data_IF_889444633204
#
_entry.id   IF_889444633204
#
_cell.length_a   1.000
_cell.length_b   1.000
_cell.length_c   1.000
_cell.angle_alpha   90.00
_cell.angle_beta   90.00
_cell.angle_gamma   90.00
#
_symmetry.space_group_name_H-M   'P 1'
#
loop_
_entity.id
_entity.type
_entity.pdbx_description
1 polymer ?
#
# COMPACT_ATOMS: atom_id res chain seq x y z
N UNK A 1 5.24 10.18 16.63
CA UNK A 1 4.84 9.91 15.65
C UNK A 1 5.41 9.87 14.25
N UNK A 2 5.34 8.26 13.93
CA UNK A 2 6.35 8.02 12.85
C UNK A 2 5.96 8.05 11.17
N UNK A 3 5.66 9.68 10.89
CA UNK A 3 5.41 10.13 9.51
C UNK A 3 5.96 8.98 8.41
N UNK A 4 5.20 7.80 7.77
CA UNK A 4 6.08 6.98 6.55
C UNK A 4 5.93 8.45 5.27
N UNK A 5 7.34 8.10 4.81
CA UNK A 5 7.66 9.75 3.75
C UNK A 5 6.67 8.92 2.62
N UNK A 6 6.82 9.56 1.53
CA UNK A 6 6.61 9.26 -0.01
C UNK A 6 7.72 8.65 -0.49
N UNK A 7 7.53 7.43 -0.52
CA UNK A 7 8.35 6.06 -1.10
C UNK A 7 8.02 5.51 -2.54
N UNK A 8 9.37 5.31 -3.21
CA UNK A 8 8.76 4.56 -4.51
C UNK A 8 9.75 3.25 -4.29
N UNK A 9 8.72 2.51 -4.58
CA UNK A 9 9.08 0.93 -3.76
C UNK A 9 9.27 -0.06 -5.48
N UNK A 10 10.74 -0.44 -6.02
CA UNK A 10 10.47 -1.18 -6.97
C UNK A 10 10.38 -2.81 -6.93
N UNK A 11 9.30 -2.97 -7.52
CA UNK A 11 8.35 -4.24 -7.58
C UNK A 11 9.43 -5.34 -8.43
N UNK A 12 10.04 -6.45 -7.21
CA UNK A 12 10.52 -7.16 -8.08
C UNK A 12 9.94 -8.36 -8.67
N UNK A 13 10.44 -9.24 -9.67
CA UNK A 13 9.58 -10.54 -10.38
C UNK A 13 8.58 -10.97 -9.66
N UNK A 14 7.41 -11.37 -10.02
CA UNK A 14 6.73 -12.17 -9.41
C UNK A 14 6.29 -11.65 -7.88
N UNK A 15 6.79 -9.61 -7.61
CA UNK A 15 6.00 -9.22 -6.36
C UNK A 15 4.51 -9.11 -6.54
N UNK A 16 3.94 -9.22 -5.93
CA UNK A 16 2.60 -8.85 -5.64
C UNK A 16 2.31 -7.06 -4.58
N UNK A 17 1.61 -6.26 -5.29
CA UNK A 17 1.22 -4.82 -5.01
C UNK A 17 0.87 -5.02 -3.45
N UNK A 18 0.15 -6.20 -3.11
CA UNK A 18 -0.35 -6.07 -1.89
C UNK A 18 0.61 -6.45 -0.46
N UNK A 19 1.95 -7.25 -1.34
CA UNK A 19 3.00 -7.94 -0.41
C UNK A 19 3.55 -6.67 -0.18
N UNK A 20 3.56 -5.74 -0.90
CA UNK A 20 4.63 -4.55 -0.92
C UNK A 20 3.98 -3.55 -0.11
N UNK A 21 2.39 -3.33 -0.55
CA UNK A 21 2.06 -2.33 0.69
C UNK A 21 2.02 -3.04 2.35
N UNK A 22 1.86 -4.65 2.24
CA UNK A 22 2.16 -4.87 3.98
C UNK A 22 3.71 -4.49 4.72
N UNK A 23 4.18 -5.15 3.85
CA UNK A 23 5.85 -4.96 3.78
C UNK A 23 6.09 -3.21 4.33
N UNK A 24 5.79 -2.35 3.62
CA UNK A 24 6.22 -1.07 3.62
C UNK A 24 5.08 -0.21 4.81
N UNK A 25 3.63 -0.74 4.71
CA UNK A 25 3.13 0.01 6.25
C UNK A 25 2.35 -0.97 7.19
N UNK A 26 2.66 -1.91 7.33
CA UNK A 26 1.88 -3.73 8.35
C UNK A 26 0.90 -3.23 7.67
N UNK A 27 -0.16 -2.84 7.30
CA UNK A 27 -1.21 -3.12 7.25
C UNK A 27 -2.04 -3.18 5.43
N UNK A 28 -2.83 -3.57 5.05
CA UNK A 28 -3.63 -3.77 3.80
C UNK A 28 -4.86 -2.71 3.34
N UNK A 29 -5.32 -2.41 4.08
CA UNK A 29 -6.14 -1.09 4.63
C UNK A 29 -6.00 -0.37 3.23
N UNK A 30 -5.16 0.20 3.17
CA UNK A 30 -3.84 1.92 2.62
C UNK A 30 -4.15 1.42 0.92
N UNK A 31 -4.13 -0.40 0.54
CA UNK A 31 -4.40 -0.75 -1.05
C UNK A 31 -4.97 0.01 -1.65
N UNK A 32 -6.49 0.62 -1.10
CA UNK A 32 -7.04 1.23 -2.43
C UNK A 32 -6.44 2.43 -2.59
N UNK A 33 -6.00 3.66 -1.62
CA UNK A 33 -4.96 5.02 -1.43
C UNK A 33 -3.60 4.45 -2.84
N UNK A 34 -3.08 2.99 -1.95
CA UNK A 34 -2.01 3.05 -3.07
C UNK A 34 -2.18 2.93 -4.56
N UNK A 35 -3.34 2.34 -5.15
CA UNK A 35 -3.90 2.14 -6.42
C UNK A 35 -4.42 2.74 -7.08
N UNK A 36 -5.17 4.36 -6.33
CA UNK A 36 -5.11 5.04 -6.44
C UNK A 36 -4.45 6.33 -7.16
N UNK A 37 -3.11 6.01 -6.01
CA UNK A 37 -1.78 6.89 -6.53
C UNK A 37 -1.08 6.14 -7.78
N UNK A 38 -1.62 4.87 -8.09
CA UNK A 38 -0.30 4.58 -9.03
C UNK A 38 -1.87 4.11 -10.00
N UNK A 39 -2.52 4.76 -10.73
CA UNK A 39 -3.64 4.22 -11.88
C UNK A 39 -3.08 3.49 -13.15
N UNK A 40 -2.05 3.15 -13.34
CA UNK A 40 -1.49 2.34 -14.53
C UNK A 40 -1.35 1.08 -13.76
N UNK A 41 -1.21 0.76 -12.55
CA UNK A 41 -1.06 -0.59 -11.42
C UNK A 41 -2.68 -1.09 -11.79
N UNK A 42 -3.95 -0.15 -11.17
CA UNK A 42 -4.98 -0.32 -11.15
C UNK A 42 -5.63 -0.67 -12.51
N UNK A 43 -4.98 -0.43 -13.54
CA UNK A 43 -5.57 -0.85 -14.96
C UNK A 43 -5.15 -2.04 -15.68
N UNK A 44 -4.13 -3.07 -14.75
CA UNK A 44 -3.57 -4.18 -15.26
C UNK A 44 -4.47 -4.97 -14.79
N UNK A 45 -4.60 -6.52 -15.35
CA UNK A 45 -5.35 -7.51 -15.08
C UNK A 45 -4.86 -8.05 -13.86
N UNK A 46 -5.82 -8.89 -13.58
CA UNK A 46 -6.16 -9.57 -11.94
C UNK A 46 -4.64 -10.37 -12.02
N UNK A 47 -4.31 -11.02 -13.45
CA UNK A 47 -3.18 -11.72 -13.66
C UNK A 47 -1.75 -11.05 -13.64
N UNK A 48 -1.92 -9.65 -13.82
CA UNK A 48 -0.25 -9.00 -13.64
C UNK A 48 -0.65 -8.49 -12.98
N UNK A 49 -1.66 -8.13 -11.82
CA UNK A 49 -1.68 -7.10 -10.82
C UNK A 49 -0.66 -8.56 -9.71
N UNK A 50 -1.00 -9.38 -9.84
CA UNK A 50 -0.98 -10.96 -9.29
C UNK A 50 0.66 -11.35 -9.24
N UNK A 51 1.34 -10.43 -10.52
CA UNK A 51 2.77 -10.93 -10.87
C UNK A 51 3.32 -9.82 -10.91
N UNK A 52 3.74 -8.45 -10.43
CA UNK A 52 4.11 -7.58 -11.07
C UNK A 52 5.56 -7.69 -11.90
N UNK A 53 5.53 -6.96 -13.23
CA UNK A 53 7.21 -7.23 -13.88
C UNK A 53 8.63 -6.84 -12.70
N UNK A 54 9.48 -7.21 -13.23
CA UNK A 54 10.58 -6.41 -12.21
C UNK A 54 10.82 -5.12 -12.83
N UNK A 55 10.79 -4.41 -11.78
CA UNK A 55 11.87 -3.15 -12.19
C UNK A 55 10.58 -2.18 -12.01
N UNK A 56 9.08 -2.90 -11.79
CA UNK A 56 7.88 -2.24 -11.55
C UNK A 56 7.95 -0.74 -10.79
N UNK A 57 8.14 0.34 -10.74
CA UNK A 57 7.66 1.35 -10.13
C UNK A 57 6.33 1.40 -9.22
N UNK A 58 6.51 1.34 -7.77
CA UNK A 58 5.14 1.57 -7.23
C UNK A 58 5.37 2.62 -6.07
N UNK A 59 4.22 3.85 -6.00
CA UNK A 59 4.11 4.92 -5.56
C UNK A 59 3.74 4.93 -4.00
N UNK A 60 4.31 4.90 -2.87
CA UNK A 60 3.66 4.46 -1.64
C UNK A 60 3.84 5.99 -1.44
N UNK A 61 2.23 6.16 -0.95
CA UNK A 61 2.14 7.79 -0.56
C UNK A 61 2.70 8.25 1.36
N UNK A 62 2.91 9.36 1.03
CA UNK A 62 2.98 9.12 2.51
C UNK A 62 1.74 9.02 3.26
N UNK A 63 1.49 8.22 4.50
CA UNK A 63 0.60 8.29 5.48
C UNK A 63 0.52 8.74 6.53
N UNK A 64 -0.19 9.85 6.76
CA UNK A 64 -0.33 10.76 7.71
C UNK A 64 -1.25 10.10 8.78
N UNK A 65 -0.68 9.16 9.52
CA UNK A 65 -1.38 8.53 10.85
C UNK A 65 -1.88 9.61 11.41
N UNK A 66 -3.46 9.66 11.47
CA UNK A 66 -4.08 10.20 12.42
C UNK A 66 -3.84 8.90 13.40
N UNK A 67 -3.82 9.40 14.88
CA UNK A 67 -3.78 8.84 16.25
C UNK A 67 -5.16 7.62 15.86
N UNK A 68 -5.49 6.96 15.81
CA UNK A 68 -6.85 6.18 16.05
C UNK A 68 -6.67 6.06 17.50
N UNK A 69 -7.83 6.88 18.03
CA UNK A 69 -8.07 6.50 19.54
C UNK A 69 -8.90 5.45 19.51
N UNK A 70 -8.18 4.14 20.11
CA UNK A 70 -9.21 2.96 20.20
C UNK A 70 -9.53 3.40 21.13
N UNK A 71 -11.35 3.92 21.20
CA UNK A 71 -12.42 4.27 21.99
C UNK A 71 -12.90 2.84 21.94
N UNK A 72 -12.56 1.96 22.91
CA UNK A 72 -13.02 0.85 23.80
C UNK A 72 -14.04 1.71 24.44
N UNK A 73 -15.43 1.28 24.32
CA UNK A 73 -16.56 1.75 24.84
C UNK A 73 -16.80 0.59 25.86
N UNK A 74 -16.28 0.59 27.28
CA UNK A 74 -16.69 -0.80 27.59
C UNK A 74 -17.71 -1.22 28.09
N UNK A 75 -18.85 -0.49 28.68
CA UNK A 75 -20.18 -0.36 29.10
C UNK A 75 -21.13 0.83 28.71
N UNK A 76 -22.72 1.10 28.68
CA UNK A 76 -23.20 2.29 28.65
C UNK A 76 -24.15 2.52 29.85
#
# INVERSE_FOLDING_TARGET
>A
MLTQEDAIVVAREGDMIDYLVWRHYGRLDVLPLVLQHNRALARLSARDMLRLPDGTPVRMPALVDEPQLRLVRLWS
#
